data_IF_496534204983
#
_entry.id   IF_496534204983
#
_cell.length_a   1.000
_cell.length_b   1.000
_cell.length_c   1.000
_cell.angle_alpha   90.00
_cell.angle_beta   90.00
_cell.angle_gamma   90.00
#
_symmetry.space_group_name_H-M   'P 1'
#
loop_
_entity.id
_entity.type
_entity.pdbx_description
1 polymer ?
#
# COMPACT_ATOMS: atom_id res chain seq x y z
N UNK A 1 10.50 5.32 2.85
CA UNK A 1 9.91 3.77 2.08
C UNK A 1 8.61 4.33 2.03
N UNK A 2 7.64 3.76 1.02
CA UNK A 2 6.15 3.63 1.08
C UNK A 2 5.45 2.15 0.77
N UNK A 3 4.68 2.39 1.67
CA UNK A 3 3.77 0.83 1.96
C UNK A 3 2.29 0.74 1.44
N UNK A 4 1.30 0.02 0.63
CA UNK A 4 0.62 0.18 0.07
C UNK A 4 0.04 1.49 -1.29
N UNK A 5 -0.97 2.04 -1.35
CA UNK A 5 -1.60 3.40 -2.18
C UNK A 5 -1.36 4.91 -1.42
N UNK A 6 -0.60 5.39 -0.32
CA UNK A 6 -0.08 6.41 0.32
C UNK A 6 0.78 6.60 -1.06
N UNK A 7 0.89 8.18 -1.16
CA UNK A 7 1.33 8.34 -2.82
C UNK A 7 2.03 9.54 -1.77
N UNK A 8 3.51 9.97 -2.78
CA UNK A 8 4.30 11.12 -2.29
C UNK A 8 4.66 11.34 -4.23
N UNK A 9 5.03 12.90 -4.60
CA UNK A 9 5.55 13.76 -5.48
C UNK A 9 6.77 14.41 -5.16
N UNK A 10 8.00 14.42 -6.18
CA UNK A 10 9.12 15.09 -5.91
C UNK A 10 8.90 16.23 -6.82
N UNK A 11 8.81 17.91 -6.75
CA UNK A 11 8.33 18.65 -7.67
C UNK A 11 10.19 19.22 -7.47
N UNK A 12 11.12 19.89 -9.25
CA UNK A 12 11.76 20.65 -9.16
C UNK A 12 11.94 21.23 -10.37
N UNK A 13 12.50 22.56 -10.29
CA UNK A 13 12.00 23.54 -11.55
C UNK A 13 10.92 23.48 -12.18
N UNK A 14 9.49 23.26 -11.67
CA UNK A 14 8.13 23.41 -12.08
C UNK A 14 7.99 22.06 -13.07
N UNK A 15 8.54 20.79 -12.64
CA UNK A 15 8.45 19.75 -13.13
C UNK A 15 8.43 18.67 -12.03
N UNK A 16 8.05 17.84 -12.03
CA UNK A 16 7.44 16.37 -12.03
C UNK A 16 8.60 15.71 -12.02
N UNK A 17 10.07 15.32 -10.94
CA UNK A 17 11.02 14.14 -11.19
C UNK A 17 10.79 12.80 -10.89
N UNK A 18 10.08 12.96 -9.84
CA UNK A 18 9.42 11.77 -9.53
C UNK A 18 8.54 11.64 -8.47
N UNK A 19 6.62 9.85 -8.83
CA UNK A 19 5.89 9.78 -8.39
C UNK A 19 5.88 8.53 -7.62
N UNK A 20 5.47 8.21 -6.45
CA UNK A 20 5.38 7.02 -5.70
C UNK A 20 4.61 5.97 -6.83
N UNK A 21 5.22 4.76 -6.86
CA UNK A 21 4.40 3.75 -7.76
C UNK A 21 3.24 2.88 -6.53
N UNK A 22 2.18 3.00 -6.45
CA UNK A 22 0.83 2.62 -5.79
C UNK A 22 1.58 0.86 -5.92
N UNK A 23 0.93 0.28 -4.49
CA UNK A 23 1.29 -1.28 -4.08
C UNK A 23 0.02 -1.67 -3.91
N UNK A 24 -0.41 -3.02 -4.86
CA UNK A 24 -1.55 -3.22 -4.24
C UNK A 24 -1.73 -4.31 -4.94
N UNK A 25 -2.58 -5.56 -4.34
CA UNK A 25 -2.83 -7.09 -4.57
C UNK A 25 -3.63 -6.87 -6.17
N UNK A 26 -4.68 -6.41 -6.13
CA UNK A 26 -5.78 -5.88 -6.72
C UNK A 26 -6.52 -4.36 -6.92
N UNK A 27 -7.15 -3.93 -7.86
CA UNK A 27 -8.26 -2.88 -7.61
C UNK A 27 -9.03 -2.93 -6.48
N UNK A 28 -8.30 -1.38 -5.64
CA UNK A 28 -8.75 -1.01 -4.35
C UNK A 28 -8.44 -2.04 -3.11
N UNK A 29 -7.25 -2.53 -3.54
CA UNK A 29 -6.84 -3.44 -2.69
C UNK A 29 -5.33 -3.24 -2.11
N UNK A 30 -4.67 -1.82 -1.26
CA UNK A 30 -3.50 -2.09 -1.15
C UNK A 30 -2.80 -2.93 0.10
N UNK A 31 -1.12 -2.94 -0.25
CA UNK A 31 -0.97 -3.43 0.85
C UNK A 31 -0.95 -2.58 1.84
N UNK A 32 -0.80 -3.53 3.13
CA UNK A 32 -1.19 -2.70 4.79
C UNK A 32 0.08 -4.04 5.25
N UNK A 33 0.09 -3.01 6.50
CA UNK A 33 0.63 -3.96 7.45
C UNK A 33 -0.03 -3.73 8.35
N UNK A 34 0.01 -5.39 8.44
CA UNK A 34 -1.11 -6.46 9.85
C UNK A 34 -0.07 -7.07 10.25
N UNK A 35 -0.82 -7.41 11.86
CA UNK A 35 -0.22 -8.29 12.86
C UNK A 35 -1.14 -9.24 12.79
N UNK A 36 -0.24 -10.66 12.41
CA UNK A 36 -0.61 -12.02 12.35
C UNK A 36 -1.63 -12.40 13.40
N UNK A 37 -3.07 -12.35 12.66
CA UNK A 37 -3.86 -12.62 14.25
C UNK A 37 -3.41 -13.88 15.39
N UNK A 38 -3.00 -13.97 15.96
CA UNK A 38 -2.90 -15.12 17.28
C UNK A 38 -3.80 -16.01 17.24
N UNK A 39 -5.75 -15.41 17.12
CA UNK A 39 -6.70 -16.03 17.59
C UNK A 39 -7.23 -16.22 16.24
N UNK A 40 -7.49 -17.24 15.71
CA UNK A 40 -8.24 -17.96 14.33
C UNK A 40 -9.44 -17.29 14.33
N UNK A 41 -9.48 -16.05 14.23
CA UNK A 41 -10.50 -15.28 13.55
C UNK A 41 -11.57 -15.76 12.44
N UNK A 42 -12.54 -15.89 12.70
CA UNK A 42 -13.09 -16.84 12.10
C UNK A 42 -13.69 -15.87 10.31
N UNK A 43 -13.55 -14.29 10.68
CA UNK A 43 -13.78 -13.22 9.67
C UNK A 43 -12.79 -12.89 9.32
N UNK A 44 -11.22 -13.21 9.61
CA UNK A 44 -9.68 -13.25 8.49
C UNK A 44 -10.03 -13.07 7.31
N UNK A 45 -9.72 -12.38 6.75
CA UNK A 45 -9.48 -12.81 5.20
C UNK A 45 -8.36 -12.31 4.82
N UNK A 46 -7.59 -13.68 4.54
CA UNK A 46 -6.14 -13.11 4.14
C UNK A 46 -6.06 -13.40 2.61
N UNK A 47 -5.16 -12.40 2.26
CA UNK A 47 -4.91 -12.99 0.26
C UNK A 47 -4.29 -14.72 0.41
N UNK A 48 -4.69 -14.96 -1.09
CA UNK A 48 -4.61 -16.35 -1.14
C UNK A 48 -3.04 -16.35 -2.40
#
# INVERSE_FOLDING_TARGET
>A
ANLGDSGFVVIRKNAIVHRSQEQQHYFNSPFQLAIHPTIKDPNLIADR
#
